data_IF_561591236008
#
_entry.id   IF_561591236008
#
_cell.length_a   1.000
_cell.length_b   1.000
_cell.length_c   1.000
_cell.angle_alpha   90.00
_cell.angle_beta   90.00
_cell.angle_gamma   90.00
#
_symmetry.space_group_name_H-M   'P 1'
#
loop_
_entity.id
_entity.type
_entity.pdbx_description
1 polymer ?
#
# COMPACT_ATOMS: atom_id res chain seq x y z
N UNK A 1 1.23 19.59 2.79
CA UNK A 1 1.82 18.83 1.88
C UNK A 1 0.87 17.26 1.95
N UNK A 2 1.05 16.99 0.63
CA UNK A 2 0.30 15.72 0.22
C UNK A 2 0.77 14.74 1.18
N UNK A 3 1.85 14.70 1.68
CA UNK A 3 2.10 13.35 2.99
C UNK A 3 1.41 13.06 3.97
N UNK A 4 0.80 13.87 4.35
CA UNK A 4 -0.27 14.53 5.25
C UNK A 4 -1.69 13.83 5.15
N UNK A 5 -1.69 13.78 3.34
CA UNK A 5 -3.61 14.17 3.03
C UNK A 5 -3.38 12.46 2.72
N UNK A 6 -2.11 12.08 1.86
CA UNK A 6 -1.92 10.44 1.95
C UNK A 6 -2.22 9.44 3.19
N UNK A 7 -1.58 9.92 4.35
CA UNK A 7 -1.67 9.27 5.68
C UNK A 7 -2.91 9.58 5.70
N UNK A 8 -4.04 10.35 5.97
CA UNK A 8 -4.94 10.26 6.11
C UNK A 8 -5.65 9.48 5.48
N UNK A 9 -5.43 9.38 3.98
CA UNK A 9 -6.14 8.10 3.37
C UNK A 9 -5.57 6.80 3.58
N UNK A 10 -4.57 6.54 3.77
CA UNK A 10 -3.40 5.10 4.14
C UNK A 10 -3.98 4.30 5.29
N UNK A 11 -4.32 5.21 6.06
CA UNK A 11 -4.93 4.94 7.79
C UNK A 11 -6.25 4.02 7.38
N UNK A 12 -6.58 2.95 7.68
CA UNK A 12 -8.04 2.05 7.77
C UNK A 12 -7.71 0.63 7.19
N UNK A 13 -9.05 0.27 7.17
CA UNK A 13 -8.77 -1.41 6.33
C UNK A 13 -9.49 -1.28 4.67
N UNK A 14 -9.12 -2.30 4.09
CA UNK A 14 -8.86 -2.06 2.80
C UNK A 14 -9.16 -3.47 2.27
N UNK A 15 -9.93 -3.89 1.33
CA UNK A 15 -9.60 -5.40 0.83
C UNK A 15 -9.55 -5.45 -0.72
N UNK A 16 -9.64 -6.85 -1.22
CA UNK A 16 -9.69 -7.06 -2.71
C UNK A 16 -10.63 -7.36 -3.08
N UNK A 17 -11.79 -7.25 -2.80
CA UNK A 17 -13.22 -7.85 -3.22
C UNK A 17 -13.00 -7.98 -4.63
N UNK A 18 -12.91 -6.47 -5.10
CA UNK A 18 -13.03 -6.98 -6.76
C UNK A 18 -12.35 -7.59 -7.34
N UNK A 19 -11.17 -7.87 -7.09
CA UNK A 19 -10.26 -8.52 -7.56
C UNK A 19 -10.62 -10.01 -7.33
N UNK A 20 -10.88 -10.48 -6.54
CA UNK A 20 -11.54 -11.46 -5.51
C UNK A 20 -12.30 -12.39 -6.39
N UNK A 21 -13.36 -11.59 -6.19
CA UNK A 21 -15.05 -11.74 -6.46
C UNK A 21 -14.98 -12.01 -8.20
N UNK A 22 -13.82 -11.11 -9.09
CA UNK A 22 -14.14 -11.81 -10.26
C UNK A 22 -13.06 -12.64 -10.81
N UNK A 23 -11.96 -13.61 -9.88
CA UNK A 23 -11.34 -14.47 -10.49
C UNK A 23 -11.22 -14.52 -9.15
N UNK A 24 -11.84 -15.65 -8.58
CA UNK A 24 -11.75 -16.56 -7.15
C UNK A 24 -10.61 -17.82 -7.16
N UNK A 25 -10.45 -18.48 -7.86
CA UNK A 25 -9.56 -19.24 -8.95
C UNK A 25 -8.05 -18.35 -8.45
N UNK A 26 -7.77 -17.66 -8.65
CA UNK A 26 -6.58 -16.44 -9.39
C UNK A 26 -6.29 -16.01 -7.24
N UNK A 27 -7.12 -15.27 -6.64
CA UNK A 27 -6.73 -14.32 -6.23
C UNK A 27 -7.50 -14.84 -4.46
N UNK A 28 -7.37 -14.91 -3.39
CA UNK A 28 -8.08 -15.05 -2.17
C UNK A 28 -8.46 -13.88 -1.91
N UNK A 29 -9.41 -13.48 -1.35
CA UNK A 29 -10.16 -12.65 -0.44
C UNK A 29 -9.60 -12.53 0.64
N UNK A 30 -8.40 -11.18 0.53
CA UNK A 30 -7.62 -10.42 1.60
C UNK A 30 -8.01 -9.12 2.36
N UNK A 31 -8.06 -8.83 3.63
CA UNK A 31 -8.33 -7.84 4.44
C UNK A 31 -6.68 -7.32 4.76
N UNK A 32 -6.76 -5.96 4.36
CA UNK A 32 -5.34 -5.20 4.89
C UNK A 32 -5.57 -4.05 5.87
N UNK A 33 -5.11 -3.71 6.84
CA UNK A 33 -5.20 -3.20 7.98
C UNK A 33 -3.98 -2.12 7.90
N UNK A 34 -4.49 -0.48 8.32
CA UNK A 34 -2.69 -0.14 8.01
C UNK A 34 -3.28 0.95 9.34
N UNK A 35 -2.80 0.84 10.45
CA UNK A 35 -3.28 1.49 12.00
C UNK A 35 -1.91 2.21 12.23
N UNK A 36 -1.83 3.87 12.37
CA UNK A 36 -1.05 4.62 13.10
C UNK A 36 -0.59 4.48 14.34
N UNK A 37 0.90 4.10 14.10
CA UNK A 37 1.78 3.85 15.65
C UNK A 37 2.62 4.93 16.12
N UNK A 38 3.32 5.83 15.12
CA UNK A 38 3.97 6.88 15.52
C UNK A 38 3.64 8.01 14.34
N UNK A 39 4.61 8.89 14.15
CA UNK A 39 4.95 9.71 13.40
C UNK A 39 5.21 9.23 12.32
N UNK A 40 4.30 9.04 11.05
CA UNK A 40 4.51 8.75 9.60
C UNK A 40 4.89 6.86 10.16
N UNK A 41 4.86 6.43 10.74
CA UNK A 41 4.93 5.08 10.75
C UNK A 41 3.56 4.13 10.99
N UNK A 42 3.10 3.43 10.31
CA UNK A 42 1.92 2.15 10.49
C UNK A 42 2.23 0.83 10.67
N UNK A 43 1.69 -0.29 11.82
CA UNK A 43 1.26 -1.23 11.92
C UNK A 43 0.33 -1.74 10.65
N UNK A 44 1.04 -2.41 9.65
CA UNK A 44 0.02 -2.94 8.82
C UNK A 44 0.00 -4.44 8.63
N UNK A 45 -1.06 -4.83 8.79
CA UNK A 45 -1.36 -6.51 8.97
C UNK A 45 -2.26 -6.64 7.72
N UNK A 46 -2.05 -8.07 7.43
CA UNK A 46 -2.91 -8.88 6.67
C UNK A 46 -3.59 -9.90 6.52
N UNK A 47 -4.47 -10.32 6.63
CA UNK A 47 -5.03 -11.39 6.65
C UNK A 47 -6.34 -12.21 5.55
N UNK A 48 -6.75 -13.46 5.68
CA UNK A 48 -7.65 -13.92 4.94
C UNK A 48 -8.72 -13.83 5.59
N UNK A 49 -9.87 -14.09 4.32
CA UNK A 49 -11.16 -13.57 5.02
C UNK A 49 -11.24 -14.99 5.42
N UNK A 50 -11.07 -15.84 5.14
CA UNK A 50 -11.46 -17.37 5.77
C UNK A 50 -10.69 -17.25 7.21
N UNK A 51 -10.12 -16.80 7.67
CA UNK A 51 -9.08 -16.27 9.25
C UNK A 51 -9.00 -15.37 9.39
N UNK A 52 -10.12 -14.72 10.31
CA UNK A 52 -9.85 -13.43 9.78
C UNK A 52 -9.44 -12.46 11.40
N UNK A 53 -8.81 -13.20 12.49
CA UNK A 53 -8.47 -13.38 13.70
C UNK A 53 -7.03 -13.73 13.66
N UNK A 54 -6.27 -14.54 12.63
CA UNK A 54 -5.24 -14.43 12.35
C UNK A 54 -4.63 -13.59 11.17
N UNK A 55 -3.38 -13.10 11.76
CA UNK A 55 -2.91 -12.27 10.36
C UNK A 55 -2.00 -13.28 9.65
N UNK A 56 -1.67 -13.22 8.50
CA UNK A 56 -0.46 -13.86 7.89
C UNK A 56 0.65 -13.13 7.84
N UNK A 57 0.69 -11.81 8.02
CA UNK A 57 1.49 -10.82 7.56
C UNK A 57 1.45 -9.52 8.19
N UNK A 58 2.37 -9.28 9.03
CA UNK A 58 2.44 -8.07 9.94
C UNK A 58 3.54 -7.34 10.01
N UNK A 59 3.82 -6.55 9.30
CA UNK A 59 5.22 -4.96 9.61
C UNK A 59 4.98 -3.42 9.50
N UNK A 60 5.84 -3.12 9.87
CA UNK A 60 6.11 -1.18 10.54
C UNK A 60 6.76 -0.99 9.18
N UNK A 61 5.35 -0.03 8.66
CA UNK A 61 5.97 0.77 7.02
C UNK A 61 5.70 1.75 7.86
N UNK A 62 7.08 2.77 7.07
CA UNK A 62 7.49 4.52 7.25
C UNK A 62 6.89 5.04 6.17
N UNK A 63 6.14 6.15 6.18
CA UNK A 63 5.25 6.82 5.30
C UNK A 63 6.87 8.08 5.17
N UNK A 64 7.45 8.39 3.71
CA UNK A 64 8.14 9.81 3.86
C UNK A 64 7.64 10.02 2.10
N UNK A 65 7.90 11.89 2.08
CA UNK A 65 7.72 12.49 0.88
C UNK A 65 9.30 12.88 0.33
N UNK A 66 9.60 12.42 -0.42
CA UNK A 66 11.53 12.96 -0.58
C UNK A 66 11.14 13.71 -1.90
N UNK A 67 12.44 14.97 -1.76
CA UNK A 67 12.65 15.50 -2.79
C UNK A 67 13.03 15.18 -4.25
N UNK A 68 12.21 14.77 -4.92
CA UNK A 68 12.61 13.78 -6.01
C UNK A 68 12.95 14.65 -7.27
N UNK A 69 14.22 14.85 -7.62
CA UNK A 69 14.76 15.97 -8.62
C UNK A 69 13.79 16.09 -9.75
N UNK A 70 13.22 16.36 -10.61
CA UNK A 70 12.65 16.44 -11.94
C UNK A 70 11.36 15.31 -11.67
N UNK A 71 11.04 15.21 -10.78
CA UNK A 71 9.47 14.36 -10.45
C UNK A 71 8.48 15.51 -10.79
N UNK A 72 7.36 15.56 -11.95
CA UNK A 72 6.33 15.97 -12.16
C UNK A 72 5.08 16.12 -11.70
N UNK A 73 5.00 14.90 -10.28
CA UNK A 73 3.94 15.45 -9.37
C UNK A 73 4.93 14.66 -8.00
N UNK A 74 4.32 14.78 -6.92
CA UNK A 74 4.33 14.90 -5.82
C UNK A 74 4.61 12.62 -5.25
N UNK A 75 5.73 12.90 -4.73
CA UNK A 75 6.21 11.33 -4.60
C UNK A 75 6.03 11.05 -3.23
N UNK A 76 5.07 9.59 -2.59
CA UNK A 76 5.30 9.20 -1.25
C UNK A 76 5.93 7.95 -1.68
N UNK A 77 6.59 7.68 -0.69
CA UNK A 77 7.60 6.33 -0.52
C UNK A 77 7.02 5.59 0.86
N UNK A 78 6.54 3.94 0.88
CA UNK A 78 5.92 3.50 1.67
C UNK A 78 7.14 2.84 2.17
N UNK A 79 7.85 3.09 3.13
CA UNK A 79 9.30 1.89 3.05
C UNK A 79 8.60 0.48 3.90
N UNK A 80 9.04 -0.59 3.10
CA UNK A 80 8.72 -1.83 4.38
C UNK A 80 9.91 -2.79 3.55
N UNK A 81 10.32 -3.38 4.76
CA UNK A 81 11.66 -4.15 4.72
C UNK A 81 11.37 -5.39 3.72
N UNK A 82 10.34 -5.59 3.24
CA UNK A 82 10.59 -6.52 1.90
C UNK A 82 9.94 -6.25 0.58
N UNK A 83 9.46 -4.60 0.72
CA UNK A 83 9.28 -4.17 -0.36
C UNK A 83 8.96 -2.91 -0.74
N UNK A 84 9.59 -1.91 -1.27
CA UNK A 84 9.34 -0.20 -0.74
C UNK A 84 7.95 -0.24 -1.58
N UNK A 85 6.74 0.50 -1.54
CA UNK A 85 5.70 0.95 -2.62
C UNK A 85 5.82 2.49 -2.65
N UNK A 86 5.77 2.79 -3.92
CA UNK A 86 6.16 4.60 -4.68
C UNK A 86 4.86 4.75 -5.17
N UNK A 87 4.46 5.86 -3.88
CA UNK A 87 2.75 6.44 -4.60
C UNK A 87 3.07 8.09 -5.30
N UNK A 88 2.64 7.71 -5.91
CA UNK A 88 2.14 8.93 -7.24
C UNK A 88 1.15 9.69 -7.04
N UNK A 89 1.14 11.20 -6.75
CA UNK A 89 -0.52 12.38 -6.34
C UNK A 89 -0.84 12.40 -7.84
N UNK A 90 -1.90 12.41 -7.79
CA UNK A 90 -2.48 13.21 -9.20
C UNK A 90 -3.56 13.75 -8.61
N UNK A 91 -3.35 15.37 -8.90
CA UNK A 91 -4.46 16.10 -8.53
C UNK A 91 -5.73 15.83 -9.44
N UNK A 92 -5.26 15.96 -10.46
CA UNK A 92 -7.01 15.86 -11.43
C UNK A 92 -8.23 15.34 -11.22
N UNK A 93 -7.89 14.17 -10.28
CA UNK A 93 -8.82 13.35 -9.98
C UNK A 93 -8.68 12.73 -8.21
N UNK A 94 -7.66 13.61 -7.60
CA UNK A 94 -7.15 13.47 -6.75
C UNK A 94 -7.18 12.41 -5.75
N UNK A 95 -6.17 11.66 -6.58
CA UNK A 95 -6.07 9.96 -6.21
C UNK A 95 -4.65 9.89 -6.00
N UNK A 96 -3.72 8.78 -5.29
CA UNK A 96 -2.06 8.60 -5.22
C UNK A 96 -2.78 6.81 -5.84
N UNK A 97 -1.34 6.71 -6.57
CA UNK A 97 -1.12 5.68 -7.51
C UNK A 97 -0.19 4.97 -7.05
N UNK A 98 0.44 3.83 -6.64
CA UNK A 98 1.03 3.24 -5.66
C UNK A 98 1.38 1.92 -7.18
N UNK A 99 3.33 1.76 -6.88
CA UNK A 99 3.71 0.75 -7.51
C UNK A 99 4.70 0.03 -6.62
N UNK A 100 5.43 -1.31 -7.05
CA UNK A 100 6.20 -1.75 -5.82
C UNK A 100 7.45 -1.22 -6.56
N UNK A 101 8.11 -0.87 -5.69
CA UNK A 101 9.57 -0.67 -6.33
C UNK A 101 10.26 -1.33 -7.18
N UNK A 102 11.25 -1.30 -8.28
CA UNK A 102 12.03 -2.06 -8.94
C UNK A 102 12.65 -3.10 -8.14
N UNK A 103 13.02 -4.37 -8.36
CA UNK A 103 13.85 -5.43 -7.91
C UNK A 103 13.13 -6.16 -6.59
N UNK A 104 12.06 -5.85 -6.48
CA UNK A 104 11.00 -6.72 -5.67
C UNK A 104 11.08 -7.80 -6.20
N UNK A 105 11.25 -8.90 -4.92
CA UNK A 105 10.37 -10.35 -5.40
C UNK A 105 10.13 -10.91 -4.35
N UNK A 106 9.19 -11.56 -4.66
CA UNK A 106 8.21 -12.57 -3.55
C UNK A 106 8.40 -14.56 -4.18
N UNK A 107 9.19 -15.27 -3.76
CA UNK A 107 9.19 -16.22 -3.65
C UNK A 107 9.96 -16.75 -5.03
N UNK A 108 11.35 -15.54 -5.39
CA UNK A 108 11.89 -15.82 -5.96
C UNK A 108 11.45 -15.16 -7.36
N UNK A 109 10.12 -14.77 -7.17
CA UNK A 109 9.52 -14.03 -8.73
C UNK A 109 9.62 -12.87 -8.18
N UNK A 110 9.15 -11.81 -9.59
CA UNK A 110 9.10 -10.46 -9.53
C UNK A 110 7.60 -10.25 -8.86
N UNK A 111 7.89 -9.16 -8.10
CA UNK A 111 6.73 -9.03 -7.80
C UNK A 111 6.39 -7.62 -8.01
N UNK A 112 4.57 -7.68 -8.70
CA UNK A 112 4.65 -6.52 -9.34
C UNK A 112 3.00 -5.96 -8.68
N UNK A 113 2.97 -5.05 -7.42
CA UNK A 113 1.93 -4.75 -6.87
C UNK A 113 1.28 -3.04 -7.26
N UNK A 114 0.16 -2.79 -6.89
CA UNK A 114 -0.27 -1.56 -7.72
C UNK A 114 -1.63 -1.77 -6.96
N UNK A 115 -1.19 -0.34 -6.23
CA UNK A 115 -2.69 -0.09 -5.41
C UNK A 115 -2.95 1.37 -5.84
N UNK A 116 -4.23 2.14 -5.57
CA UNK A 116 -4.52 3.02 -5.69
C UNK A 116 -5.57 3.90 -4.70
N UNK A 117 -5.44 4.66 -4.17
CA UNK A 117 -6.16 5.63 -2.80
C UNK A 117 -6.83 6.79 -3.03
N UNK A 118 -8.26 6.87 -3.05
CA UNK A 118 -9.05 8.33 -3.28
C UNK A 118 -9.58 8.25 -2.28
N UNK A 119 -10.01 9.39 -2.62
CA UNK A 119 -11.31 9.52 -1.59
C UNK A 119 -13.05 9.20 -1.80
#
# INVERSE_FOLDING_TARGET
MELDLFEQWFEGEFDNWGQASSNPTKWAHIFVKHEKIDDHKFLTSSRYNYEPHKPYREQVVECTEPDVMGASVPIIIVKNPACDMIFSFHKEDMSFTGVSAPGCTWKDKPLDSRAKLYA
#
